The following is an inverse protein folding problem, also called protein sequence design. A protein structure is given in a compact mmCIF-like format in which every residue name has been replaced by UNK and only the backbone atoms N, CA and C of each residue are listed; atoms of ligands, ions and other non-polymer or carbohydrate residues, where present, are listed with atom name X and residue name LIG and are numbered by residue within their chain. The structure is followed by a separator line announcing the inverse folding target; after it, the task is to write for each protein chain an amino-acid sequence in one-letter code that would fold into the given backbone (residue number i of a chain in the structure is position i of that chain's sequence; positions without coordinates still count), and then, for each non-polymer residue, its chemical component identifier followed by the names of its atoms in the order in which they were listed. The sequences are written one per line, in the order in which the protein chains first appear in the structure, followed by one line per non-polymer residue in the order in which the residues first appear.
data_IF_325243467068
#
_entry.id   IF_325243467068
#
_cell.length_a   1.000
_cell.length_b   1.000
_cell.length_c   1.000
_cell.angle_alpha   90.00
_cell.angle_beta   90.00
_cell.angle_gamma   90.00
#
_symmetry.space_group_name_H-M   'P 1'
#
loop_
_entity.id
_entity.type
_entity.pdbx_description
1 polymer ?
#
# COMPACT_ATOMS: atom_id res chain seq x y z
N UNK A 1 -3.39 11.32 13.20
CA UNK A 1 -3.16 9.79 14.02
C UNK A 1 -2.60 9.60 14.73
N UNK A 2 -3.10 9.13 15.58
CA UNK A 2 -2.01 8.84 16.94
C UNK A 2 -1.38 7.93 16.51
N UNK A 3 -0.34 7.53 17.81
CA UNK A 3 0.94 6.39 17.55
C UNK A 3 0.57 5.23 17.66
N UNK A 4 -0.70 4.85 18.20
CA UNK A 4 -1.37 3.64 18.65
C UNK A 4 -2.06 2.99 17.16
N UNK A 5 -2.59 4.08 17.04
CA UNK A 5 -3.88 4.12 15.65
C UNK A 5 -2.72 3.67 14.15
N UNK A 6 -1.45 4.12 14.21
CA UNK A 6 -0.66 4.22 13.34
C UNK A 6 -0.41 2.64 13.36
N UNK A 7 0.23 2.48 14.51
CA UNK A 7 1.12 0.91 14.63
C UNK A 7 -0.53 -0.43 14.41
N UNK A 8 -1.70 0.26 14.69
CA UNK A 8 -2.55 -0.67 14.74
C UNK A 8 -3.15 -1.16 12.70
N UNK A 9 -3.44 0.30 12.55
CA UNK A 9 -3.59 0.48 10.78
C UNK A 9 -2.41 -1.01 10.07
N UNK A 10 -1.42 -0.76 10.84
CA UNK A 10 0.43 -1.13 10.41
C UNK A 10 0.05 -2.67 10.34
N UNK A 11 -0.31 -3.41 11.41
CA UNK A 11 -0.33 -4.69 11.78
C UNK A 11 -1.72 -5.01 10.67
N UNK A 12 -2.94 -4.35 10.54
CA UNK A 12 -4.33 -5.03 9.97
C UNK A 12 -3.50 -5.02 8.76
N UNK A 13 -2.60 -4.03 7.93
CA UNK A 13 -2.51 -4.29 6.44
C UNK A 13 -1.67 -5.45 6.61
N UNK A 14 -0.50 -5.64 7.34
CA UNK A 14 0.16 -6.87 7.30
C UNK A 14 -0.64 -8.30 7.03
N UNK A 15 -1.44 -8.22 7.70
CA UNK A 15 -2.86 -9.32 7.85
C UNK A 15 -2.93 -9.78 6.42
N UNK A 16 -3.93 -8.24 5.73
CA UNK A 16 -4.89 -8.14 4.79
C UNK A 16 -3.16 -8.38 3.81
N UNK A 17 -2.30 -7.95 3.73
CA UNK A 17 -0.99 -8.95 2.30
C UNK A 17 -0.99 -10.11 3.00
N UNK A 18 -1.12 -10.84 3.84
CA UNK A 18 -1.03 -12.26 3.66
C UNK A 18 -2.44 -12.72 3.65
N UNK A 19 -3.35 -12.39 3.80
CA UNK A 19 -4.81 -13.05 3.00
C UNK A 19 -5.18 -12.45 1.33
N UNK A 20 -4.86 -11.69 1.02
CA UNK A 20 -4.88 -11.18 -0.71
C UNK A 20 -3.84 -9.70 -0.34
N UNK A 21 -4.35 -9.88 -2.20
CA UNK A 21 -3.48 -8.22 -2.42
C UNK A 21 -4.30 -7.24 -2.12
N UNK A 22 -3.87 -6.33 -1.45
CA UNK A 22 -4.26 -4.57 -1.89
C UNK A 22 -3.60 -3.58 -2.56
N UNK A 23 -4.71 -3.33 -3.28
CA UNK A 23 -4.22 -1.71 -3.67
C UNK A 23 -4.07 -0.27 -2.98
N UNK A 24 -3.43 0.57 -3.63
CA UNK A 24 -2.87 1.40 -2.89
C UNK A 24 -4.10 2.53 -2.38
N UNK A 25 -5.42 2.59 -2.83
CA UNK A 25 -6.53 3.04 -2.43
C UNK A 25 -7.48 2.79 -1.35
N UNK A 26 -7.21 1.34 -1.38
CA UNK A 26 -7.60 0.18 0.25
C UNK A 26 -6.83 1.11 1.37
N UNK A 27 -5.15 0.93 1.31
CA UNK A 27 -4.32 1.91 2.30
C UNK A 27 -4.92 3.40 2.75
N UNK A 28 -5.08 4.17 1.51
CA UNK A 28 -5.93 5.42 1.99
C UNK A 28 -7.20 5.54 2.64
N UNK A 29 -8.14 4.78 2.51
CA UNK A 29 -9.10 4.25 3.01
C UNK A 29 -9.10 4.36 4.51
N UNK A 30 -8.26 3.25 4.51
CA UNK A 30 -7.58 2.78 5.99
C UNK A 30 -7.53 4.40 6.64
N UNK A 31 -6.61 4.49 6.67
CA UNK A 31 -6.14 6.34 7.24
C UNK A 31 -7.12 6.89 6.85
N UNK A 32 -7.70 7.30 5.99
CA UNK A 32 -9.16 8.75 5.73
C UNK A 32 -9.62 8.25 7.32
N UNK A 33 -10.52 6.87 7.55
CA UNK A 33 -11.81 6.16 8.35
C UNK A 33 -10.78 6.60 9.47
N UNK A 34 -9.52 6.54 9.90
CA UNK A 34 -8.89 6.44 11.60
C UNK A 34 -8.30 8.08 11.70
N UNK A 35 -7.81 8.65 10.09
CA UNK A 35 -7.91 10.26 10.69
C UNK A 35 -9.25 11.00 10.65
N UNK A 36 -10.43 10.63 10.47
CA UNK A 36 -11.24 11.28 10.54
C UNK A 36 -11.89 12.59 9.34
N UNK A 37 -12.90 12.83 9.44
CA UNK A 37 -13.42 13.89 8.41
C UNK A 37 -12.19 15.63 8.23
N UNK A 38 -11.78 15.35 9.24
CA UNK A 38 -10.76 16.70 9.32
C UNK A 38 -9.24 16.63 8.53
N UNK A 39 -9.34 15.70 8.45
CA UNK A 39 -7.94 14.90 7.76
C UNK A 39 -7.68 15.50 6.78
N UNK A 40 -6.81 16.84 6.35
CA UNK A 40 -6.47 16.90 4.70
C UNK A 40 -6.14 15.85 3.86
N UNK A 41 -6.22 16.21 2.52
CA UNK A 41 -5.92 15.20 1.56
C UNK A 41 -4.29 14.70 1.57
N UNK A 42 -3.13 16.15 1.91
CA UNK A 42 -1.93 15.85 2.09
C UNK A 42 -1.55 14.83 3.43
N UNK A 43 -2.10 15.42 4.35
CA UNK A 43 -2.37 14.72 5.32
C UNK A 43 -2.16 13.10 5.46
N UNK A 44 -3.31 12.85 4.43
CA UNK A 44 -3.63 11.83 4.54
C UNK A 44 -2.76 10.84 3.90
N UNK A 45 -2.03 11.83 2.23
CA UNK A 45 -1.44 11.26 1.81
C UNK A 45 -0.15 10.96 2.32
N UNK A 46 1.10 12.00 3.00
CA UNK A 46 1.41 11.60 4.05
C UNK A 46 1.65 10.41 4.77
N UNK A 47 0.29 10.48 5.32
CA UNK A 47 0.77 9.10 6.47
C UNK A 47 0.56 8.16 5.47
N UNK A 48 0.27 7.95 4.00
CA UNK A 48 -0.06 6.64 3.44
C UNK A 48 1.45 6.21 2.97
N UNK A 49 2.01 7.16 2.71
CA UNK A 49 3.83 7.29 2.06
C UNK A 49 4.78 6.73 3.17
N UNK A 50 4.66 7.32 4.50
CA UNK A 50 4.91 6.76 5.74
C UNK A 50 4.55 5.51 5.72
N UNK A 51 3.00 4.86 5.79
CA UNK A 51 2.69 3.40 6.37
C UNK A 51 3.68 2.26 5.29
N UNK A 52 3.89 2.98 3.46
CA UNK A 52 3.99 1.99 2.65
C UNK A 52 5.49 1.96 2.78
N UNK A 53 6.18 2.91 3.47
CA UNK A 53 7.57 2.88 3.70
C UNK A 53 8.03 2.19 4.81
N UNK A 54 7.78 2.36 5.71
CA UNK A 54 7.73 0.96 7.02
C UNK A 54 7.07 -0.27 6.36
N UNK A 55 6.32 -0.71 5.48
CA UNK A 55 5.38 -1.99 5.08
C UNK A 55 6.64 -2.50 4.14
N UNK A 56 7.60 -1.59 3.56
CA UNK A 56 8.40 -1.86 1.85
C UNK A 56 9.65 -2.35 3.16
N UNK A 57 9.75 -1.43 3.80
CA UNK A 57 10.93 -1.25 4.66
C UNK A 57 11.44 -2.83 5.62
N UNK A 58 9.88 -3.49 5.77
CA UNK A 58 10.13 -4.39 7.20
C UNK A 58 10.44 -5.71 6.27
N UNK A 59 10.34 -5.90 4.85
CA UNK A 59 10.70 -7.06 3.90
C UNK A 59 9.47 -8.28 3.88
N UNK A 60 8.23 -7.74 4.73
CA UNK A 60 7.34 -8.74 4.81
C UNK A 60 6.07 -8.15 3.79
N UNK A 61 6.52 -7.49 2.97
CA UNK A 61 5.63 -7.02 2.25
C UNK A 61 6.37 -6.69 1.05
N UNK A 62 6.15 -6.71 -0.33
CA UNK A 62 6.41 -6.57 -1.54
C UNK A 62 5.49 -5.83 -2.39
N UNK A 63 5.77 -5.00 -3.34
CA UNK A 63 4.84 -3.77 -4.35
C UNK A 63 5.03 -4.60 -5.48
N UNK A 64 3.66 -4.55 -6.30
CA UNK A 64 3.66 -5.50 -7.84
C UNK A 64 2.33 -4.70 -8.53
N UNK A 65 1.55 -5.65 -9.47
CA UNK A 65 0.73 -5.69 -9.62
C UNK A 65 -0.03 -7.34 -9.99
N UNK A 66 -1.37 -7.15 -9.98
CA UNK A 66 -1.87 -8.05 -10.45
C UNK A 66 -1.69 -8.67 -11.94
N UNK A 67 -1.63 -9.68 -12.49
CA UNK A 67 -1.60 -10.21 -13.94
C UNK A 67 -2.90 -10.28 -14.73
N UNK A 68 -3.15 -9.99 -15.57
CA UNK A 68 -4.68 -9.97 -16.41
C UNK A 68 -4.25 -11.74 -16.35
N UNK A 69 -3.56 -12.87 -16.29
CA UNK A 69 -4.14 -14.35 -15.75
C UNK A 69 -4.72 -14.75 -14.78
N UNK A 70 -4.84 -13.39 -13.16
CA UNK A 70 -4.85 -13.68 -12.15
C UNK A 70 -3.54 -14.07 -11.41
N UNK A 71 -2.06 -14.16 -11.77
CA UNK A 71 -1.32 -13.62 -11.62
C UNK A 71 -0.36 -12.93 -10.52
N UNK A 72 0.60 -12.97 -10.54
CA UNK A 72 1.22 -12.00 -9.14
C UNK A 72 2.31 -11.27 -10.21
N UNK A 73 3.29 -10.38 -10.56
CA UNK A 73 4.04 -9.66 -10.84
C UNK A 73 4.95 -8.51 -9.90
N UNK A 74 6.01 -8.92 -9.35
CA UNK A 74 6.56 -8.39 -8.46
C UNK A 74 7.34 -7.07 -8.91
N UNK A 75 7.27 -5.68 -8.52
CA UNK A 75 7.95 -4.61 -9.29
C UNK A 75 9.53 -4.57 -9.62
N UNK A 76 9.93 -5.57 -8.44
CA UNK A 76 11.67 -5.89 -8.76
C UNK A 76 12.47 -4.71 -8.30
N UNK A 77 12.27 -3.60 -7.18
CA UNK A 77 12.56 -2.55 -7.08
C UNK A 77 12.95 -2.30 -5.52
N UNK A 78 14.10 -1.85 -5.53
CA UNK A 78 14.62 -1.84 -3.75
C UNK A 78 13.54 -0.96 -3.59
N UNK A 79 13.42 -0.79 -1.83
CA UNK A 79 12.41 -0.22 -1.38
C UNK A 79 12.24 1.63 -1.65
N UNK A 80 13.63 1.84 -1.20
CA UNK A 80 13.41 3.62 -2.09
C UNK A 80 13.03 3.60 -3.53
N UNK A 81 13.50 2.96 -4.24
CA UNK A 81 12.93 2.71 -5.64
C UNK A 81 11.28 2.90 -6.11
N UNK A 82 10.93 1.66 -4.98
CA UNK A 82 9.21 1.66 -5.04
C UNK A 82 8.97 2.51 -4.80
N UNK A 83 9.46 3.57 -3.87
CA UNK A 83 8.54 4.26 -2.95
C UNK A 83 8.43 5.83 -4.26
N UNK A 84 9.69 6.09 -4.56
CA UNK A 84 9.68 6.96 -5.49
C UNK A 84 8.89 6.62 -6.65
N UNK A 85 8.84 5.59 -7.49
CA UNK A 85 7.53 5.33 -8.08
C UNK A 85 6.25 5.58 -7.80
N UNK A 86 5.98 4.92 -6.63
CA UNK A 86 4.56 5.31 -5.94
C UNK A 86 4.48 6.87 -6.28
N UNK A 87 4.98 7.75 -5.66
CA UNK A 87 4.99 8.96 -5.83
C UNK A 87 4.74 9.62 -7.19
N UNK A 88 5.43 9.19 -7.70
CA UNK A 88 5.56 9.73 -9.12
C UNK A 88 4.09 9.36 -10.04
N UNK A 89 3.81 8.01 -9.98
CA UNK A 89 2.55 7.64 -10.30
C UNK A 89 1.26 8.57 -9.53
N UNK A 90 1.46 8.56 -8.43
CA UNK A 90 0.09 9.29 -7.49
C UNK A 90 0.34 11.05 -8.24
N UNK A 91 1.60 11.60 -8.37
CA UNK A 91 1.32 12.83 -8.82
C UNK A 91 0.79 12.93 -10.18
N UNK A 92 1.02 11.94 -11.13
CA UNK A 92 0.43 11.65 -12.38
C UNK A 92 -0.73 11.91 -12.08
N UNK A 93 -1.38 11.14 -11.38
CA UNK A 93 -2.53 11.33 -11.60
C UNK A 93 -3.37 12.52 -11.14
N UNK A 94 -2.84 12.99 -10.59
CA UNK A 94 -3.61 14.71 -10.37
C UNK A 94 -4.49 14.59 -9.00
N UNK A 95 -4.75 13.12 -8.40
CA UNK A 95 -5.71 13.03 -7.68
C UNK A 95 -5.45 11.77 -6.49
N UNK A 96 -6.67 11.18 -5.77
CA UNK A 96 -6.17 10.15 -4.83
C UNK A 96 -6.76 9.13 -5.74
N UNK A 97 -5.74 8.21 -5.39
CA UNK A 97 -6.28 6.72 -5.99
C UNK A 97 -7.74 6.43 -5.61
N UNK A 98 -7.97 5.65 -6.55
CA UNK A 98 -9.29 4.92 -6.26
C UNK A 98 -9.99 3.66 -6.49
N UNK A 99 -10.71 3.11 -6.57
CA UNK A 99 -10.94 1.78 -7.52
C UNK A 99 -11.22 1.90 -8.69
N UNK A 100 -10.23 1.20 -9.29
CA UNK A 100 -10.32 1.30 -10.85
C UNK A 100 -8.70 2.45 -11.07
N UNK A 101 -8.19 3.01 -10.67
CA UNK A 101 -7.30 3.52 -11.15
C UNK A 101 -5.87 3.45 -9.75
N UNK A 102 -5.91 1.86 -10.15
CA UNK A 102 -4.89 1.84 -9.43
C UNK A 102 -3.53 1.73 -9.75
N UNK A 103 -2.62 2.30 -8.80
CA UNK A 103 -1.27 2.44 -8.83
C UNK A 103 -0.47 1.44 -8.89
N UNK A 104 -0.29 0.70 -7.73
CA UNK A 104 0.21 -0.55 -7.03
C UNK A 104 -0.42 -1.60 -5.84
N UNK A 105 -0.21 -2.47 -5.89
CA UNK A 105 -0.54 -3.16 -5.16
C UNK A 105 0.36 -3.76 -4.11
N UNK A 106 -0.06 -4.75 -3.29
CA UNK A 106 0.83 -5.36 -2.05
C UNK A 106 0.61 -6.69 -1.97
N UNK A 107 1.66 -7.37 -1.65
CA UNK A 107 1.23 -8.82 -1.14
C UNK A 107 2.51 -8.73 0.22
N UNK A 108 2.30 -10.34 0.83
CA UNK A 108 3.16 -10.63 1.91
C UNK A 108 4.32 -11.02 0.92
N UNK A 109 5.89 -10.83 1.61
CA UNK A 109 6.91 -11.38 1.09
C UNK A 109 7.47 -12.11 2.14
N UNK A 110 8.15 -13.82 1.62
CA UNK A 110 8.12 -13.95 0.32
C UNK A 110 6.77 -14.79 0.31
N UNK A 111 5.72 -14.11 -0.45
CA UNK A 111 4.94 -14.79 -1.27
C UNK A 111 4.65 -16.92 -1.46
N UNK A 112 5.34 -17.41 -0.17
CA UNK A 112 5.15 -18.67 -0.23
C UNK A 112 3.52 -19.27 -0.61
N UNK A 113 3.37 -19.73 -2.24
CA UNK A 113 1.62 -20.07 -2.21
C UNK A 113 1.77 -21.58 -1.52
N UNK A 114 1.34 -21.61 -0.47
CA UNK A 114 1.41 -23.38 -0.21
C UNK A 114 0.44 -23.91 -1.40
N UNK A 115 1.24 -24.89 -1.96
CA UNK A 115 1.31 -26.35 -2.90
C UNK A 115 -0.78 -26.13 -3.41
N UNK A 116 -0.32 -25.81 -4.92
CA UNK A 116 -1.48 -26.23 -5.79
C UNK A 116 -1.63 -28.01 -5.82
#
# INVERSE_FOLDING_TARGET
MNEANFVKIKKDLLRECEDDWIALWWILAKVRKVCGENCSNDKARALVMRLVAELLSSGKVEAGCPTSTGGWKPWRLSHPAALTRIEAEWDALGEDPDIGKELVWFTASPRVRPHQ
#
